data_IF_761162084195
#
_entry.id   IF_761162084195
#
_cell.length_a   1.000
_cell.length_b   1.000
_cell.length_c   1.000
_cell.angle_alpha   90.00
_cell.angle_beta   90.00
_cell.angle_gamma   90.00
#
_symmetry.space_group_name_H-M   'P 1'
#
loop_
_entity.id
_entity.type
_entity.pdbx_description
1 polymer ?
#
# COMPACT_ATOMS: atom_id res chain seq x y z
N UNK A 1 -8.30 6.75 9.33
CA UNK A 1 -7.06 7.26 9.76
C UNK A 1 -6.58 6.98 11.64
N UNK A 2 -7.34 7.85 12.22
CA UNK A 2 -7.61 7.79 13.49
C UNK A 2 -8.87 7.03 14.49
N UNK A 3 -8.99 5.73 13.89
CA UNK A 3 -9.65 4.84 14.47
C UNK A 3 -8.76 3.69 14.75
N UNK A 4 -8.72 3.06 16.06
CA UNK A 4 -9.49 3.80 17.02
C UNK A 4 -8.88 5.14 17.77
N UNK A 5 -9.61 5.87 18.32
CA UNK A 5 -9.31 7.64 18.77
C UNK A 5 -8.04 7.46 19.31
N UNK A 6 -7.02 8.44 18.98
CA UNK A 6 -5.64 8.48 19.60
C UNK A 6 -5.81 9.62 20.87
N UNK A 7 -7.09 10.52 20.81
CA UNK A 7 -6.82 11.60 21.59
C UNK A 7 -8.53 12.37 21.58
N UNK A 8 -8.83 13.40 22.22
CA UNK A 8 -9.92 13.85 22.16
C UNK A 8 -10.48 14.89 21.02
N UNK A 9 -9.52 15.36 20.20
CA UNK A 9 -10.06 16.12 18.63
C UNK A 9 -10.13 14.82 18.12
N UNK A 10 -9.43 13.60 17.94
CA UNK A 10 -9.93 12.35 16.99
C UNK A 10 -11.08 11.78 17.48
N UNK A 11 -11.46 11.88 18.27
CA UNK A 11 -12.78 11.18 19.05
C UNK A 11 -13.89 12.38 19.07
N UNK A 12 -13.85 13.57 19.07
CA UNK A 12 -14.88 14.60 18.45
C UNK A 12 -14.99 14.26 16.69
N UNK A 13 -14.24 14.27 16.23
CA UNK A 13 -14.08 13.88 14.20
C UNK A 13 -14.65 12.39 14.19
N UNK A 14 -14.12 11.81 14.77
CA UNK A 14 -15.19 10.73 14.68
C UNK A 14 -16.27 10.31 14.69
N UNK A 15 -16.87 11.09 15.71
CA UNK A 15 -18.38 11.16 15.99
C UNK A 15 -19.12 12.43 15.11
N UNK A 16 -18.20 13.35 14.97
CA UNK A 16 -18.93 13.93 13.80
C UNK A 16 -19.05 13.21 12.47
N UNK A 17 -18.26 12.64 12.09
CA UNK A 17 -18.56 11.86 10.86
C UNK A 17 -19.62 10.83 10.98
N UNK A 18 -19.99 10.36 12.22
CA UNK A 18 -20.91 9.44 12.29
C UNK A 18 -22.19 10.38 12.85
N UNK A 19 -22.10 11.30 13.14
CA UNK A 19 -23.41 12.15 12.93
C UNK A 19 -23.80 12.79 11.72
N UNK A 20 -22.85 13.10 10.58
CA UNK A 20 -22.98 13.35 9.25
C UNK A 20 -23.48 12.34 8.02
N UNK A 21 -23.11 11.13 8.57
CA UNK A 21 -23.54 10.00 7.75
C UNK A 21 -24.49 9.23 8.54
N UNK A 22 -25.26 9.88 9.43
CA UNK A 22 -26.71 9.50 9.55
C UNK A 22 -27.61 10.50 9.24
N UNK A 23 -27.14 12.12 9.42
CA UNK A 23 -28.09 12.87 8.97
C UNK A 23 -28.30 12.69 7.31
N UNK A 24 -26.98 12.56 6.54
CA UNK A 24 -27.33 12.67 5.13
C UNK A 24 -27.93 10.87 4.89
N UNK A 25 -28.07 10.17 5.34
CA UNK A 25 -28.54 9.16 5.38
C UNK A 25 -27.28 8.10 4.41
N UNK A 26 -25.73 8.35 4.46
CA UNK A 26 -24.91 7.64 4.33
C UNK A 26 -24.53 6.25 4.97
N UNK A 27 -25.35 5.51 3.13
CA UNK A 27 -24.95 3.97 3.51
C UNK A 27 -23.94 3.05 3.84
N UNK A 28 -22.77 3.90 3.04
CA UNK A 28 -21.53 3.07 2.94
C UNK A 28 -20.42 3.99 3.90
N UNK A 29 -21.32 3.70 5.58
CA UNK A 29 -20.42 4.27 6.51
C UNK A 29 -19.67 2.49 7.05
N UNK A 30 -18.67 2.95 7.35
CA UNK A 30 -18.09 1.95 8.30
C UNK A 30 -17.36 2.31 9.88
N UNK A 31 -17.90 2.18 10.50
CA UNK A 31 -17.53 2.44 12.44
C UNK A 31 -16.49 1.90 12.85
N UNK A 32 -15.67 2.16 13.65
CA UNK A 32 -14.45 0.96 14.64
C UNK A 32 -15.27 -0.12 14.93
N UNK A 33 -14.97 -1.22 14.84
CA UNK A 33 -15.01 -2.71 14.45
C UNK A 33 -15.33 -3.34 13.27
N UNK A 34 -15.99 -2.34 12.09
CA UNK A 34 -16.26 -3.06 10.41
C UNK A 34 -15.28 -2.13 9.63
N UNK A 35 -14.48 -0.58 10.68
CA UNK A 35 -13.94 0.34 9.45
C UNK A 35 -12.49 -0.89 9.07
N UNK A 36 -11.93 -0.40 8.16
CA UNK A 36 -10.38 -0.71 7.90
C UNK A 36 -9.81 0.49 6.90
N UNK A 37 -8.62 0.50 6.06
CA UNK A 37 -7.87 1.42 5.57
C UNK A 37 -8.89 1.39 3.89
N UNK A 38 -9.00 2.51 3.66
CA UNK A 38 -10.40 2.68 2.95
C UNK A 38 -9.80 2.16 1.41
N UNK A 39 -8.34 1.37 1.24
CA UNK A 39 -7.75 1.51 -0.15
C UNK A 39 -7.61 -0.33 -0.24
N UNK A 40 -8.18 -0.79 0.92
CA UNK A 40 -7.99 -1.97 1.14
C UNK A 40 -9.93 -2.93 1.35
N UNK A 41 -10.37 -1.87 1.88
CA UNK A 41 -11.42 -1.88 2.47
C UNK A 41 -13.41 -1.26 1.15
N UNK A 42 -12.65 -0.43 0.73
CA UNK A 42 -13.58 -0.31 -0.51
C UNK A 42 -13.37 -1.50 -1.63
N UNK A 43 -12.53 -2.03 -2.16
CA UNK A 43 -12.18 -2.97 -3.24
C UNK A 43 -12.87 -4.29 -2.59
N UNK A 44 -12.55 -4.50 -1.49
CA UNK A 44 -12.92 -5.63 -0.66
C UNK A 44 -14.73 -5.92 -0.45
N UNK A 45 -14.97 -4.27 -0.21
CA UNK A 45 -16.31 -4.40 -0.16
C UNK A 45 -17.20 -4.73 -1.41
N UNK A 46 -16.74 -4.55 -2.33
CA UNK A 46 -16.69 -4.32 -3.99
C UNK A 46 -17.77 -3.19 -3.94
N UNK A 47 -17.27 -1.95 -3.53
CA UNK A 47 -17.65 -0.69 -3.78
C UNK A 47 -17.19 -0.22 -4.95
N UNK A 48 -15.98 -0.56 -5.15
CA UNK A 48 -14.67 -0.15 -6.62
C UNK A 48 -14.76 -1.12 -7.25
N UNK A 49 -15.18 -1.31 -8.51
CA UNK A 49 -15.47 -2.08 -9.61
C UNK A 49 -14.38 -1.70 -10.53
N UNK A 50 -13.99 -3.23 -11.36
CA UNK A 50 -13.04 -2.47 -13.07
C UNK A 50 -14.36 -1.25 -13.53
N UNK A 51 -13.45 -0.35 -14.25
CA UNK A 51 -14.08 0.63 -15.22
C UNK A 51 -14.53 1.95 -14.36
N UNK A 52 -14.58 1.73 -12.92
CA UNK A 52 -14.77 3.15 -12.55
C UNK A 52 -14.17 4.29 -12.72
N UNK A 53 -14.56 5.63 -12.52
CA UNK A 53 -13.95 6.76 -11.99
C UNK A 53 -14.52 6.56 -10.52
N UNK A 54 -12.85 7.15 -10.14
CA UNK A 54 -13.38 7.44 -8.37
C UNK A 54 -12.28 8.14 -7.99
N UNK A 55 -13.09 9.18 -7.23
CA UNK A 55 -12.31 10.31 -6.76
C UNK A 55 -11.95 9.73 -4.95
N UNK A 56 -11.51 9.97 -4.44
CA UNK A 56 -11.23 10.41 -2.83
C UNK A 56 -10.25 11.09 -2.12
N UNK A 57 -10.55 11.75 -0.74
CA UNK A 57 -10.08 12.77 -0.19
C UNK A 57 -8.64 12.54 0.36
N UNK A 58 -8.15 11.16 0.05
CA UNK A 58 -6.42 10.37 0.07
C UNK A 58 -5.72 10.49 -1.02
N UNK A 59 -4.68 11.02 -1.22
CA UNK A 59 -3.65 11.00 -2.35
C UNK A 59 -3.23 9.64 -2.85
N UNK A 60 -3.70 8.21 -2.36
CA UNK A 60 -3.47 7.00 -2.38
C UNK A 60 -4.86 5.84 -3.27
N UNK A 61 -5.52 7.23 -3.48
CA UNK A 61 -6.97 6.83 -3.90
C UNK A 61 -6.50 6.35 -5.50
N UNK A 62 -5.03 6.53 -6.20
CA UNK A 62 -4.90 5.99 -7.38
C UNK A 62 -4.62 4.15 -7.05
N UNK A 63 -4.52 3.61 -5.78
CA UNK A 63 -4.56 2.16 -5.48
C UNK A 63 -5.25 1.48 -6.37
N UNK A 64 -6.60 1.89 -6.80
CA UNK A 64 -8.27 1.38 -7.49
C UNK A 64 -7.44 1.28 -8.74
N UNK A 65 -6.74 1.76 -9.20
CA UNK A 65 -6.18 1.34 -10.56
C UNK A 65 -5.79 -0.32 -11.11
N UNK A 66 -5.43 -0.65 -9.87
CA UNK A 66 -5.00 -2.18 -10.14
C UNK A 66 -6.41 -3.23 -10.30
N UNK A 67 -7.82 -2.37 -10.29
CA UNK A 67 -9.06 -3.15 -10.70
C UNK A 67 -9.16 -2.80 -12.08
N UNK A 68 -8.75 -2.18 -13.15
CA UNK A 68 -8.60 -1.31 -14.07
C UNK A 68 -9.58 -0.04 -14.11
N UNK A 69 -9.48 0.76 -12.47
CA UNK A 69 -10.46 2.04 -12.61
C UNK A 69 -9.29 2.95 -12.78
N UNK A 70 -9.46 4.07 -13.20
CA UNK A 70 -9.54 5.19 -13.04
C UNK A 70 -9.56 6.33 -12.05
N UNK A 71 -8.82 6.36 -11.02
CA UNK A 71 -8.60 6.64 -9.57
C UNK A 71 -7.71 7.64 -8.91
N UNK A 72 -8.29 8.35 -8.36
CA UNK A 72 -7.18 9.80 -8.27
C UNK A 72 -7.49 10.44 -6.80
N UNK A 73 -6.90 10.88 -6.09
CA UNK A 73 -6.85 12.05 -4.66
C UNK A 73 -7.50 12.94 -5.27
N UNK A 74 -8.05 14.03 -4.86
CA UNK A 74 -8.43 15.13 -4.57
C UNK A 74 -8.76 16.00 -2.83
N UNK A 75 -8.32 17.42 -3.74
CA UNK A 75 -8.40 18.38 -2.15
C UNK A 75 -10.23 18.46 -1.93
N UNK A 76 -10.40 18.70 -0.45
CA UNK A 76 -11.51 18.77 0.24
C UNK A 76 -12.40 19.80 -0.17
N UNK A 77 -12.43 20.90 -1.02
CA UNK A 77 -13.44 21.45 -1.62
C UNK A 77 -13.54 20.42 -3.16
N UNK A 78 -12.82 19.94 -3.97
CA UNK A 78 -12.98 19.47 -5.24
C UNK A 78 -14.32 17.99 -4.71
N UNK A 79 -13.85 17.24 -3.52
CA UNK A 79 -14.39 16.51 -3.50
C UNK A 79 -15.93 16.96 -2.78
N UNK A 80 -16.30 18.38 -2.07
CA UNK A 80 -17.41 18.87 -1.53
C UNK A 80 -18.37 19.29 -2.40
N UNK A 81 -17.56 19.80 -3.65
CA UNK A 81 -18.07 19.73 -5.28
C UNK A 81 -18.59 18.62 -5.47
N UNK A 82 -17.95 17.70 -5.60
CA UNK A 82 -18.81 16.51 -6.30
C UNK A 82 -19.61 15.84 -5.88
N UNK A 83 -19.42 15.48 -4.28
CA UNK A 83 -20.74 15.48 -3.16
C UNK A 83 -21.92 15.80 -3.62
N UNK A 84 -21.87 17.24 -3.88
CA UNK A 84 -22.94 18.17 -4.05
C UNK A 84 -23.41 18.08 -5.75
N UNK A 85 -22.74 17.99 -6.75
CA UNK A 85 -23.00 17.93 -8.16
C UNK A 85 -23.32 16.83 -8.47
N UNK A 86 -22.43 15.62 -7.84
CA UNK A 86 -22.36 14.58 -8.60
C UNK A 86 -20.97 14.45 -9.50
N UNK A 87 -20.51 15.64 -10.07
CA UNK A 87 -18.83 15.28 -11.02
C UNK A 87 -18.21 16.11 -10.50
N UNK A 88 -17.06 15.98 -11.27
CA UNK A 88 -15.80 16.80 -11.18
C UNK A 88 -14.76 16.81 -12.46
N UNK A 89 -14.57 18.35 -12.29
CA UNK A 89 -13.39 18.51 -13.79
C UNK A 89 -12.31 17.71 -13.41
N UNK A 90 -11.57 16.84 -14.43
CA UNK A 90 -10.32 16.70 -14.54
C UNK A 90 -9.33 16.53 -15.71
N UNK A 91 -8.28 17.38 -15.91
CA UNK A 91 -7.72 17.43 -16.94
C UNK A 91 -7.27 15.94 -17.08
N UNK A 92 -7.84 15.60 -18.87
CA UNK A 92 -6.90 13.96 -19.09
C UNK A 92 -5.67 13.96 -19.10
N UNK A 93 -4.92 12.99 -18.42
CA UNK A 93 -3.35 13.00 -17.93
C UNK A 93 -2.79 12.55 -19.64
N UNK A 94 -1.94 13.16 -20.22
CA UNK A 94 -1.09 11.70 -20.52
C UNK A 94 -0.12 10.51 -19.96
N UNK A 95 -0.31 9.16 -20.80
CA UNK A 95 0.48 8.23 -20.39
C UNK A 95 1.45 7.93 -20.66
N UNK A 96 2.31 7.36 -19.29
CA UNK A 96 3.54 6.55 -19.13
C UNK A 96 2.95 5.08 -19.62
N UNK A 97 3.91 4.58 -20.36
CA UNK A 97 3.63 3.29 -20.37
C UNK A 97 4.93 2.54 -19.50
N UNK A 98 4.36 1.03 -19.00
CA UNK A 98 5.31 0.79 -18.28
C UNK A 98 5.65 -0.95 -18.46
N UNK A 99 6.07 -0.96 -19.62
CA UNK A 99 6.13 -2.77 -19.73
C UNK A 99 7.13 -3.66 -18.48
N UNK A 100 6.28 -4.66 -18.19
CA UNK A 100 6.95 -5.39 -16.94
C UNK A 100 6.66 -6.54 -17.58
N UNK A 101 8.49 -7.56 -18.12
CA UNK A 101 8.88 -8.85 -18.54
C UNK A 101 9.25 -9.50 -17.34
N UNK A 102 8.98 -10.30 -18.01
CA UNK A 102 9.85 -11.40 -17.07
C UNK A 102 9.36 -12.33 -16.64
N UNK A 103 9.56 -12.82 -14.90
CA UNK A 103 8.96 -13.46 -13.88
C UNK A 103 9.70 -12.76 -12.42
N UNK A 104 8.87 -12.18 -11.57
CA UNK A 104 9.94 -11.85 -9.95
C UNK A 104 10.70 -12.92 -9.87
N UNK A 105 11.86 -12.81 -8.80
CA UNK A 105 12.59 -13.52 -8.31
C UNK A 105 12.08 -14.17 -6.61
N UNK A 106 12.96 -14.86 -6.18
CA UNK A 106 12.32 -15.31 -4.86
C UNK A 106 12.42 -14.38 -4.17
N UNK A 107 11.58 -13.93 -3.09
CA UNK A 107 11.29 -12.81 -2.17
C UNK A 107 10.71 -11.43 -3.05
N UNK A 108 11.17 -11.31 -4.07
CA UNK A 108 10.64 -10.10 -4.86
C UNK A 108 9.19 -10.04 -4.76
N UNK A 109 8.45 -8.86 -4.49
CA UNK A 109 6.71 -8.99 -4.36
C UNK A 109 6.53 -7.61 -5.07
N UNK A 110 5.47 -7.28 -5.08
CA UNK A 110 5.06 -5.95 -5.97
C UNK A 110 5.74 -4.60 -5.49
N UNK A 111 5.88 -4.54 -4.38
CA UNK A 111 6.90 -3.31 -3.52
C UNK A 111 8.22 -3.46 -4.11
N UNK A 112 8.60 -3.96 -4.34
CA UNK A 112 10.01 -4.09 -5.16
C UNK A 112 10.20 -2.86 -6.47
N UNK A 113 8.95 -4.21 -7.28
CA UNK A 113 8.85 -3.33 -8.49
C UNK A 113 8.56 -1.94 -8.46
N UNK A 114 7.61 -0.95 -7.28
CA UNK A 114 7.14 -0.06 -7.77
C UNK A 114 8.54 0.78 -6.63
N UNK A 115 9.11 -0.10 -6.01
CA UNK A 115 9.83 0.79 -5.67
C UNK A 115 11.49 1.11 -6.39
N UNK A 116 11.75 0.21 -7.07
CA UNK A 116 12.34 0.06 -8.20
C UNK A 116 12.57 1.09 -9.55
N UNK A 117 10.80 1.51 -10.01
CA UNK A 117 10.42 2.25 -10.65
C UNK A 117 10.48 3.44 -10.29
N UNK A 118 10.28 3.95 -8.82
CA UNK A 118 9.96 5.37 -8.40
C UNK A 118 12.01 5.79 -8.28
N UNK A 119 12.56 4.51 -8.11
CA UNK A 119 14.13 5.08 -7.71
C UNK A 119 14.63 4.61 -9.31
N UNK A 120 14.18 4.60 -10.50
CA UNK A 120 14.67 5.12 -11.64
C UNK A 120 14.16 6.68 -12.17
N UNK A 121 13.23 6.68 -11.98
CA UNK A 121 12.21 7.95 -12.17
C UNK A 121 12.31 9.03 -11.56
N UNK A 122 12.26 8.78 -10.21
CA UNK A 122 11.57 9.90 -9.25
C UNK A 122 10.96 10.23 -8.78
N UNK A 123 10.65 11.03 -7.84
CA UNK A 123 9.16 11.06 -7.39
C UNK A 123 7.93 12.52 -8.16
N UNK A 124 8.92 13.60 -9.40
CA UNK A 124 8.46 13.51 -10.47
C UNK A 124 8.09 13.05 -11.64
N UNK A 125 8.85 11.77 -11.76
CA UNK A 125 8.84 11.25 -13.13
C UNK A 125 7.99 11.10 -14.22
N UNK A 126 6.65 10.91 -13.15
CA UNK A 126 5.34 10.73 -13.62
C UNK A 126 4.22 11.98 -13.73
N UNK A 127 4.83 13.19 -13.12
CA UNK A 127 4.49 14.27 -12.41
C UNK A 127 3.02 14.65 -13.88
N UNK A 128 1.83 14.08 -13.30
CA UNK A 128 0.69 14.63 -13.63
C UNK A 128 0.22 13.69 -15.04
N UNK A 129 0.94 12.25 -14.90
CA UNK A 129 0.56 11.63 -15.92
C UNK A 129 0.25 10.60 -15.67
N UNK A 130 -0.37 9.49 -16.26
CA UNK A 130 -1.10 7.95 -15.61
C UNK A 130 -0.20 7.21 -16.11
N UNK A 131 0.51 6.19 -15.20
CA UNK A 131 1.28 5.16 -15.35
C UNK A 131 0.15 4.16 -15.85
N UNK A 132 0.02 3.47 -17.33
CA UNK A 132 -0.17 2.17 -17.37
C UNK A 132 0.72 1.15 -17.55
N UNK A 133 0.62 -0.19 -16.97
CA UNK A 133 1.17 -1.21 -16.20
C UNK A 133 0.63 -1.99 -17.74
N UNK A 134 1.95 -2.83 -18.55
CA UNK A 134 1.87 -3.80 -19.68
C UNK A 134 2.54 -4.48 -19.95
N UNK A 135 2.64 -5.74 -20.82
CA UNK A 135 3.56 -6.56 -20.93
C UNK A 135 3.30 -7.83 -19.97
N UNK A 136 4.23 -9.39 -20.66
CA UNK A 136 4.08 -10.35 -20.02
C UNK A 136 4.19 -10.64 -18.50
N UNK A 137 4.74 -9.88 -18.13
CA UNK A 137 4.98 -9.60 -16.58
C UNK A 137 3.98 -9.97 -15.72
N UNK A 138 2.84 -8.89 -16.24
CA UNK A 138 1.37 -8.70 -15.36
C UNK A 138 1.10 -10.13 -15.23
N UNK A 139 0.83 -11.28 -16.14
CA UNK A 139 0.90 -12.54 -15.60
C UNK A 139 0.84 -13.04 -14.39
N UNK A 140 2.56 -12.41 -14.04
CA UNK A 140 3.16 -13.28 -12.83
C UNK A 140 2.53 -12.38 -11.31
N UNK A 141 1.81 -10.92 -11.45
CA UNK A 141 1.73 -10.31 -10.31
C UNK A 141 0.18 -10.49 -10.16
N UNK A 142 -0.12 -11.26 -9.02
CA UNK A 142 -1.19 -11.46 -7.97
C UNK A 142 -1.65 -9.86 -7.77
N UNK A 143 -3.15 -9.79 -7.59
CA UNK A 143 -4.03 -8.52 -7.18
C UNK A 143 -3.30 -7.77 -6.02
N UNK A 144 -3.37 -8.39 -4.99
CA UNK A 144 -2.48 -8.04 -3.69
C UNK A 144 -0.70 -7.11 -4.46
N UNK A 145 -0.51 -7.07 -5.33
CA UNK A 145 0.60 -6.52 -5.91
C UNK A 145 0.88 -5.60 -6.60
N UNK A 146 -0.57 -5.85 -7.75
CA UNK A 146 -0.94 -4.77 -8.16
C UNK A 146 -1.57 -3.41 -7.68
N UNK A 147 -2.16 -3.86 -6.51
CA UNK A 147 -2.54 -2.97 -5.59
C UNK A 147 -1.84 -2.41 -4.99
N UNK A 148 -0.45 -3.03 -4.64
CA UNK A 148 0.86 -2.09 -4.13
C UNK A 148 1.53 -1.26 -5.14
N UNK A 149 1.56 -1.67 -6.18
CA UNK A 149 2.07 -1.03 -7.83
C UNK A 149 1.43 0.52 -7.50
N UNK A 150 0.22 -0.06 -7.60
CA UNK A 150 -0.73 1.30 -8.37
C UNK A 150 -0.93 2.16 -6.78
N UNK A 151 -0.78 2.00 -5.86
CA UNK A 151 -1.36 2.65 -4.60
C UNK A 151 0.48 3.51 -4.46
N UNK A 152 1.39 3.04 -5.13
CA UNK A 152 2.49 3.80 -4.84
C UNK A 152 3.02 4.60 -5.83
N UNK A 153 2.12 4.53 -7.38
CA UNK A 153 1.94 5.58 -8.26
C UNK A 153 2.34 7.08 -8.11
N UNK A 154 1.57 7.14 -7.28
CA UNK A 154 1.08 8.85 -6.50
C UNK A 154 2.63 9.37 -5.99
N UNK A 155 3.74 8.41 -6.08
CA UNK A 155 4.94 8.61 -5.26
C UNK A 155 6.12 8.82 -6.15
N UNK A 156 5.75 8.51 -7.72
CA UNK A 156 6.47 9.02 -9.01
C UNK A 156 5.54 10.45 -9.02
N UNK A 157 4.74 10.84 -8.89
CA UNK A 157 4.01 11.89 -9.09
C UNK A 157 2.88 11.80 -9.62
N UNK A 158 2.57 10.54 -10.09
CA UNK A 158 1.51 9.77 -11.68
C UNK A 158 -0.14 10.06 -10.44
N UNK A 159 -0.61 10.87 -11.69
CA UNK A 159 -2.22 10.87 -11.48
C UNK A 159 -2.97 9.21 -11.38
N UNK A 160 -2.57 8.85 -11.80
CA UNK A 160 -3.32 7.29 -11.30
C UNK A 160 -1.87 6.03 -12.24
N UNK A 161 -2.39 5.06 -11.59
CA UNK A 161 -1.08 3.79 -11.54
C UNK A 161 -2.57 2.65 -12.49
N UNK A 162 -2.48 2.50 -12.97
CA UNK A 162 -3.73 1.61 -13.62
C UNK A 162 -3.21 0.03 -14.39
N UNK A 163 -3.45 -0.95 -14.02
CA UNK A 163 -3.13 -2.27 -14.73
C UNK A 163 -4.77 -2.64 -16.01
N UNK A 164 -4.28 -3.25 -16.52
CA UNK A 164 -5.51 -3.94 -17.42
C UNK A 164 -5.94 -5.11 -16.72
N UNK A 165 -7.81 -5.27 -17.84
CA UNK A 165 -8.90 -6.27 -17.10
C UNK A 165 -8.14 -7.32 -17.29
N UNK A 166 -7.60 -8.44 -16.95
CA UNK A 166 -7.42 -9.83 -17.50
C UNK A 166 -7.89 -10.76 -16.43
N UNK A 167 -7.35 -12.12 -16.40
CA UNK A 167 -8.07 -13.08 -15.24
C UNK A 167 -8.08 -12.71 -14.16
N UNK A 168 -6.81 -12.29 -13.81
CA UNK A 168 -7.13 -12.22 -12.28
C UNK A 168 -7.32 -11.07 -11.70
N UNK A 169 -7.84 -9.63 -12.39
CA UNK A 169 -8.66 -8.35 -12.25
C UNK A 169 -10.31 -8.94 -11.96
N UNK A 170 -10.73 -10.02 -13.04
CA UNK A 170 -12.47 -10.49 -13.37
C UNK A 170 -12.13 -11.74 -12.25
N UNK A 171 -11.28 -12.65 -11.61
CA UNK A 171 -11.06 -13.28 -10.33
C UNK A 171 -11.76 -12.52 -9.24
N UNK A 172 -10.64 -11.54 -9.09
CA UNK A 172 -10.86 -10.48 -7.68
C UNK A 172 -11.98 -10.07 -7.85
N UNK A 173 -13.08 -9.08 -9.21
CA UNK A 173 -14.16 -8.65 -8.95
C UNK A 173 -14.99 -9.02 -9.09
N UNK A 174 -15.01 -10.37 -9.68
CA UNK A 174 -16.35 -11.20 -9.58
C UNK A 174 -16.93 -12.18 -8.41
N UNK A 175 -15.99 -12.16 -7.59
CA UNK A 175 -16.04 -12.46 -5.89
C UNK A 175 -16.74 -11.64 -5.22
N UNK A 176 -16.61 -10.66 -5.57
CA UNK A 176 -16.94 -9.25 -4.77
C UNK A 176 -17.78 -8.35 -5.54
N UNK A 177 -17.88 -7.57 -6.47
CA UNK A 177 -18.53 -6.67 -7.00
C UNK A 177 -19.83 -6.52 -6.68
N UNK A 178 -20.84 -5.42 -6.12
CA UNK A 178 -21.85 -5.71 -5.93
C UNK A 178 -23.22 -4.65 -6.97
N UNK A 179 -22.74 -4.22 -7.95
CA UNK A 179 -22.79 -4.44 -8.86
C UNK A 179 -22.24 -4.71 -10.21
N UNK A 180 -23.17 -4.99 -11.53
CA UNK A 180 -22.23 -4.80 -12.70
C UNK A 180 -21.34 -3.28 -12.81
N UNK A 181 -20.55 -4.24 -13.72
CA UNK A 181 -19.30 -3.18 -14.06
C UNK A 181 -18.79 -2.96 -15.50
N UNK A 182 -18.70 -2.01 -16.01
CA UNK A 182 -18.60 -2.21 -17.80
C UNK A 182 -16.82 -1.76 -18.40
N UNK A 183 -15.74 -3.07 -18.66
CA UNK A 183 -14.75 -2.71 -18.59
C UNK A 183 -14.21 -1.94 -19.93
N UNK A 184 -12.87 -1.05 -19.66
CA UNK A 184 -12.09 -0.11 -20.58
C UNK A 184 -11.12 -1.01 -20.84
N UNK A 185 -10.62 -1.05 -21.92
CA UNK A 185 -9.44 -1.73 -22.27
C UNK A 185 -8.60 -0.65 -23.26
N UNK A 186 -7.35 -1.24 -23.31
CA UNK A 186 -6.94 -0.61 -24.05
C UNK A 186 -6.64 -0.67 -25.64
N UNK A 187 -6.81 0.48 -26.68
CA UNK A 187 -6.87 0.81 -28.22
C UNK A 187 -6.01 0.30 -28.81
N UNK A 188 -5.34 -0.79 -29.79
CA UNK A 188 -3.99 -1.40 -30.20
C UNK A 188 -3.20 0.10 -30.91
N UNK A 189 -4.32 0.98 -31.55
CA UNK A 189 -3.31 2.36 -31.69
C UNK A 189 -3.06 3.22 -30.39
N UNK A 190 -3.32 3.05 -29.20
CA UNK A 190 -2.80 3.78 -28.41
C UNK A 190 -1.47 4.79 -28.31
N UNK A 191 -1.19 5.73 -28.31
CA UNK A 191 -0.29 6.43 -28.24
C UNK A 191 0.06 7.15 -26.83
N UNK A 192 1.65 6.76 -26.43
CA UNK A 192 2.32 7.05 -25.05
C UNK A 192 3.11 8.30 -25.03
N UNK A 193 3.13 9.19 -23.65
CA UNK A 193 3.95 9.96 -23.89
C UNK A 193 5.66 9.65 -23.87
N UNK A 194 5.60 8.58 -23.69
CA UNK A 194 6.94 7.79 -23.25
C UNK A 194 6.68 5.94 -22.35
N UNK A 195 7.80 5.17 -22.93
CA UNK A 195 8.17 4.28 -22.88
C UNK A 195 9.32 3.83 -21.60
N UNK A 196 8.85 2.78 -20.11
CA UNK A 196 9.81 2.21 -19.48
C UNK A 196 9.79 1.08 -19.09
N UNK A 197 10.64 0.00 -19.45
CA UNK A 197 10.98 -1.26 -19.25
C UNK A 197 11.73 -1.60 -18.05
N UNK A 198 10.64 -2.52 -17.63
CA UNK A 198 11.37 -3.43 -16.51
C UNK A 198 11.45 -4.87 -16.40
N UNK A 199 12.30 -5.38 -16.25
CA UNK A 199 12.78 -7.23 -16.93
C UNK A 199 12.59 -7.63 -15.25
N UNK A 200 11.36 -8.37 -14.43
CA UNK A 200 11.14 -9.12 -13.13
C UNK A 200 12.09 -9.61 -12.75
N UNK A 201 12.67 -10.42 -13.88
CA UNK A 201 13.54 -11.51 -13.42
C UNK A 201 15.24 -11.12 -13.07
N UNK A 202 15.60 -9.77 -13.32
CA UNK A 202 16.71 -8.86 -13.23
C UNK A 202 16.21 -8.40 -11.53
N UNK A 203 15.17 -8.00 -11.25
CA UNK A 203 14.97 -7.81 -9.56
C UNK A 203 15.51 -8.58 -8.53
N UNK A 204 16.02 -7.52 -7.21
CA UNK A 204 16.76 -8.39 -6.10
C UNK A 204 15.51 -7.48 -5.07
N UNK A 205 15.23 -8.10 -3.89
CA UNK A 205 14.44 -6.88 -2.87
C UNK A 205 15.14 -5.53 -2.78
N UNK A 206 13.69 -4.36 -2.57
CA UNK A 206 14.64 -3.33 -2.92
C UNK A 206 13.96 -2.42 -1.51
N UNK A 207 15.03 -1.71 -0.55
CA UNK A 207 14.62 -1.03 0.37
C UNK A 207 14.93 0.44 0.15
N UNK A 208 13.54 1.04 0.06
CA UNK A 208 13.81 2.97 -0.06
C UNK A 208 14.47 3.80 1.37
N UNK A 209 15.86 4.31 1.19
CA UNK A 209 16.31 4.73 2.75
C UNK A 209 15.51 6.71 2.84
N UNK A 210 15.54 6.68 4.01
CA UNK A 210 15.42 8.24 4.30
C UNK A 210 15.61 9.31 3.26
N UNK A 211 14.94 10.39 2.91
CA UNK A 211 13.68 10.90 3.30
C UNK A 211 12.66 11.10 2.12
N UNK A 212 13.11 9.88 1.01
CA UNK A 212 12.28 10.58 -0.07
C UNK A 212 12.25 8.75 -0.58
N UNK A 213 11.14 8.52 -0.97
CA UNK A 213 10.86 6.90 -1.63
C UNK A 213 11.68 6.63 -2.90
N UNK A 214 12.19 7.64 -3.66
CA UNK A 214 13.36 7.12 -4.51
C UNK A 214 14.68 7.54 -4.35
N UNK A 215 15.03 7.00 -2.78
CA UNK A 215 16.39 7.08 -3.06
C UNK A 215 16.25 5.18 -2.60
N UNK A 216 16.09 4.71 -3.89
CA UNK A 216 16.07 3.03 -3.26
C UNK A 216 17.49 2.62 -3.25
N UNK A 217 18.05 1.33 -2.98
CA UNK A 217 19.15 0.17 -3.27
C UNK A 217 17.95 -1.08 -3.02
N UNK A 218 18.98 -1.78 -3.85
CA UNK A 218 19.07 -2.93 -4.03
C UNK A 218 19.76 -3.65 -2.31
N UNK A 219 19.14 -4.87 -2.01
CA UNK A 219 19.07 -5.64 -0.56
C UNK A 219 20.42 -5.82 -0.47
N UNK A 220 21.10 -6.17 -1.63
CA UNK A 220 22.31 -6.57 -1.40
C UNK A 220 23.57 -5.45 -0.96
N UNK A 221 22.84 -4.28 -1.35
CA UNK A 221 23.84 -2.93 -1.08
C UNK A 221 22.74 -1.98 0.09
N UNK A 222 22.31 -2.36 1.00
CA UNK A 222 21.77 -1.65 1.97
C UNK A 222 23.07 -1.43 3.06
N UNK A 223 23.83 -2.21 3.66
CA UNK A 223 24.79 -2.55 4.26
C UNK A 223 24.35 -2.80 5.82
N UNK A 224 25.44 -2.35 6.99
CA UNK A 224 24.60 -2.75 8.11
C UNK A 224 23.75 -1.67 8.69
N UNK A 225 22.53 -1.70 8.72
CA UNK A 225 21.56 -0.48 9.57
C UNK A 225 21.01 -0.83 10.99
N UNK A 226 20.96 -0.70 11.95
CA UNK A 226 20.34 -1.16 12.78
C UNK A 226 19.51 -0.59 12.70
N UNK A 227 18.26 -1.44 13.16
CA UNK A 227 16.96 -0.88 13.56
C UNK A 227 16.02 -0.33 14.70
N UNK A 228 15.12 -0.27 15.35
CA UNK A 228 14.22 -0.13 16.46
C UNK A 228 12.99 -0.46 16.56
N UNK A 229 12.41 -0.26 15.04
CA UNK A 229 10.82 -0.64 14.95
C UNK A 229 10.85 -1.30 13.72
N UNK A 230 9.89 -2.42 13.40
CA UNK A 230 9.14 -2.99 12.25
C UNK A 230 7.70 -2.97 12.14
N UNK A 231 7.01 -2.36 10.68
CA UNK A 231 5.88 -2.22 10.63
C UNK A 231 5.45 -2.78 9.44
N UNK A 232 4.81 -3.84 9.64
CA UNK A 232 4.05 -4.88 8.80
C UNK A 232 2.83 -4.39 9.04
N UNK A 233 1.98 -3.72 7.29
CA UNK A 233 0.43 -3.83 7.11
C UNK A 233 0.37 -2.32 6.77
N UNK A 234 -0.11 -1.75 5.74
CA UNK A 234 -1.02 -0.48 5.41
C UNK A 234 -2.07 -0.32 4.13
N UNK A 235 -2.14 0.26 3.60
CA UNK A 235 -3.21 0.44 2.66
C UNK A 235 -2.39 -0.14 1.33
N UNK A 236 -0.74 0.34 1.52
CA UNK A 236 0.29 -1.00 0.99
C UNK A 236 0.35 -2.64 0.91
N UNK A 237 0.75 -2.75 2.08
CA UNK A 237 0.91 -4.14 2.20
C UNK A 237 -0.07 -4.69 3.42
N UNK A 238 -0.90 -4.46 3.77
CA UNK A 238 -1.81 -4.83 4.90
C UNK A 238 -2.64 -5.88 4.45
N UNK A 239 -2.65 -6.92 3.08
CA UNK A 239 -4.00 -7.99 2.50
C UNK A 239 -3.27 -9.02 3.24
N UNK A 240 -4.16 -9.91 3.27
CA UNK A 240 -3.70 -11.38 3.62
C UNK A 240 -2.85 -12.35 3.69
N UNK A 241 -2.25 -11.62 1.82
CA UNK A 241 -0.70 -12.09 1.10
C UNK A 241 -0.13 -11.81 1.72
N UNK A 242 0.31 -10.28 2.23
CA UNK A 242 1.50 -9.76 2.55
C UNK A 242 1.45 -10.00 4.36
N UNK A 243 0.54 -10.56 4.75
CA UNK A 243 0.57 -10.91 5.88
C UNK A 243 1.11 -12.74 6.09
N UNK A 244 0.63 -13.01 4.76
CA UNK A 244 1.14 -14.85 4.64
C UNK A 244 2.87 -14.41 4.65
N UNK A 245 3.24 -13.91 3.82
CA UNK A 245 4.51 -13.58 3.35
C UNK A 245 5.48 -13.56 4.00
N UNK A 246 4.94 -12.13 5.21
CA UNK A 246 5.83 -11.47 6.40
C UNK A 246 5.62 -13.24 7.19
N UNK A 247 4.95 -14.06 7.55
CA UNK A 247 4.43 -15.14 8.36
C UNK A 247 5.10 -15.80 7.67
N UNK A 248 5.34 -16.27 6.95
CA UNK A 248 6.09 -17.50 5.99
C UNK A 248 7.95 -17.20 6.80
N UNK A 249 7.99 -15.90 6.70
CA UNK A 249 9.70 -15.42 7.41
C UNK A 249 9.49 -15.51 8.84
N UNK A 250 8.75 -15.16 9.47
CA UNK A 250 8.38 -14.77 11.03
C UNK A 250 8.50 -16.61 11.76
N UNK A 251 7.24 -17.30 10.94
CA UNK A 251 7.27 -18.07 11.55
C UNK A 251 8.53 -19.35 12.38
N UNK A 252 8.18 -19.78 13.69
CA UNK A 252 8.89 -20.75 14.38
C UNK A 252 10.40 -19.42 14.78
N UNK A 253 10.51 -18.74 14.43
CA UNK A 253 11.10 -17.51 15.08
C UNK A 253 10.85 -15.95 15.90
N UNK A 254 11.89 -15.68 16.25
CA UNK A 254 11.41 -14.48 17.67
C UNK A 254 12.40 -13.42 17.28
N UNK A 255 11.46 -11.78 17.30
CA UNK A 255 11.65 -10.83 16.75
C UNK A 255 13.11 -10.46 18.07
N UNK A 256 14.26 -9.43 17.70
CA UNK A 256 15.36 -9.63 17.83
C UNK A 256 14.78 -8.64 19.41
N UNK A 257 15.27 -8.80 20.28
CA UNK A 257 15.51 -8.10 21.68
C UNK A 257 15.18 -6.45 21.52
N UNK A 258 15.91 -5.79 20.87
CA UNK A 258 16.04 -4.78 20.44
C UNK A 258 14.79 -3.80 19.98
N UNK A 259 14.17 -4.93 18.77
CA UNK A 259 12.97 -4.19 17.57
C UNK A 259 11.59 -4.66 18.71
N UNK A 260 11.43 -4.02 18.22
CA UNK A 260 9.45 -3.66 18.05
C UNK A 260 8.99 -3.95 16.80
N UNK A 261 8.19 -5.24 16.64
CA UNK A 261 7.22 -5.48 15.65
C UNK A 261 5.38 -5.33 15.94
N UNK A 262 5.40 -4.45 14.41
CA UNK A 262 3.67 -4.34 14.03
C UNK A 262 3.75 -4.40 13.66
N UNK A 263 2.07 -5.58 13.71
CA UNK A 263 1.43 -5.80 12.42
C UNK A 263 -0.03 -5.45 12.59
N UNK A 264 -0.29 -4.67 11.06
CA UNK A 264 -1.86 -4.02 10.79
C UNK A 264 -2.46 -4.71 9.71
N UNK A 265 -3.15 -5.37 10.10
CA UNK A 265 -4.02 -6.39 9.05
C UNK A 265 -4.95 -5.29 8.53
N UNK A 266 -5.18 -4.83 7.37
CA UNK A 266 -5.70 -4.05 6.66
C UNK A 266 -7.28 -3.22 7.01
N UNK A 267 -7.98 -4.50 7.40
CA UNK A 267 -9.50 -4.78 7.55
C UNK A 267 -10.20 -5.83 8.31
N UNK A 268 -11.05 -5.98 8.95
CA UNK A 268 -11.40 -6.83 9.62
C UNK A 268 -11.82 -7.97 9.44
N UNK A 269 -11.96 -8.44 8.36
CA UNK A 269 -11.94 -9.36 7.20
C UNK A 269 -10.90 -10.11 7.10
N UNK A 270 -9.63 -9.21 6.67
CA UNK A 270 -8.05 -9.70 6.86
C UNK A 270 -7.55 -10.36 8.44
N UNK A 271 -8.32 -9.52 9.53
CA UNK A 271 -7.84 -9.65 11.13
C UNK A 271 -8.71 -11.02 10.98
N UNK A 272 -9.60 -11.17 10.65
CA UNK A 272 -10.65 -12.60 11.22
C UNK A 272 -9.62 -13.50 10.07
N UNK A 273 -9.73 -13.28 9.20
CA UNK A 273 -8.24 -14.20 7.98
C UNK A 273 -7.61 -15.10 8.97
N UNK A 274 -6.85 -13.69 8.89
CA UNK A 274 -5.30 -13.97 9.94
C UNK A 274 -4.91 -14.84 11.22
N UNK A 275 -6.45 -14.88 11.81
CA UNK A 275 -6.51 -15.34 12.93
C UNK A 275 -6.83 -17.23 13.07
N UNK A 276 -7.70 -17.08 11.73
CA UNK A 276 -8.49 -18.23 11.36
C UNK A 276 -7.10 -19.25 10.70
N UNK A 277 -6.44 -18.46 9.55
CA UNK A 277 -5.03 -19.46 9.22
C UNK A 277 -4.00 -19.53 10.31
N UNK A 278 -3.55 -19.04 11.77
CA UNK A 278 -3.18 -19.17 12.64
C UNK A 278 -1.45 -17.91 12.60
N UNK A 279 -1.87 -16.90 11.41
CA UNK A 279 -0.71 -16.22 11.23
C UNK A 279 -1.04 -15.12 12.39
N UNK A 280 -1.80 -14.89 12.86
CA UNK A 280 -2.09 -14.05 14.53
C UNK A 280 -0.81 -15.08 15.48
N UNK A 281 -1.30 -16.12 15.23
CA UNK A 281 -0.35 -16.87 16.68
C UNK A 281 1.33 -16.98 16.12
N UNK A 282 1.32 -17.06 14.78
CA UNK A 282 3.10 -16.55 14.67
C UNK A 282 3.31 -15.67 14.80
N UNK A 283 2.62 -14.52 14.30
CA UNK A 283 3.23 -13.39 14.76
C UNK A 283 3.58 -13.17 16.90
N UNK A 284 2.48 -13.66 17.32
CA UNK A 284 2.38 -13.20 18.86
C UNK A 284 3.47 -13.71 19.34
N UNK A 285 3.56 -15.05 18.81
CA UNK A 285 4.72 -15.99 20.00
C UNK A 285 5.74 -15.82 19.25
N UNK A 286 6.39 -15.12 17.73
CA UNK A 286 7.32 -14.08 17.77
C UNK A 286 7.86 -13.30 18.49
N UNK A 287 6.49 -12.27 19.20
CA UNK A 287 6.97 -10.94 20.28
C UNK A 287 6.49 -10.22 19.44
N UNK A 288 6.00 -10.23 18.40
CA UNK A 288 5.19 -9.25 17.84
C UNK A 288 3.81 -8.28 18.40
N UNK A 289 3.53 -7.28 18.36
CA UNK A 289 2.37 -6.45 18.53
C UNK A 289 1.18 -6.50 17.24
N UNK A 290 0.42 -7.46 17.61
CA UNK A 290 -0.79 -7.87 16.40
C UNK A 290 -2.08 -6.42 16.89
N UNK A 291 -2.48 -5.38 16.02
CA UNK A 291 -3.03 -4.54 16.26
C UNK A 291 -4.83 -4.35 15.49
N UNK A 292 -5.55 -3.76 15.52
CA UNK A 292 -6.81 -3.90 15.01
C UNK A 292 -6.53 -2.93 13.68
N UNK A 293 -7.58 -3.40 12.60
CA UNK A 293 -7.39 -2.30 11.28
C UNK A 293 -7.19 -0.86 11.64
N UNK A 294 -5.97 -0.76 11.07
CA UNK A 294 -5.52 1.19 11.22
C UNK A 294 -4.58 1.25 10.28
N UNK A 295 -4.26 2.73 9.78
CA UNK A 295 -3.05 2.83 9.17
C UNK A 295 -2.15 3.66 10.37
N UNK A 296 -1.85 3.32 11.22
CA UNK A 296 -0.82 2.91 12.65
C UNK A 296 0.02 4.32 12.45
N UNK A 297 1.03 4.16 12.37
CA UNK A 297 2.34 5.48 12.66
C UNK A 297 2.53 6.12 11.15
N UNK A 298 1.79 5.24 9.91
CA UNK A 298 2.17 5.52 8.71
C UNK A 298 2.41 7.24 8.20
N UNK A 299 1.63 8.13 9.09
CA UNK A 299 1.40 9.46 8.97
C UNK A 299 1.47 10.19 10.36
N UNK A 300 2.09 9.53 11.26
CA UNK A 300 2.34 10.07 12.50
C UNK A 300 1.42 10.11 13.16
N UNK A 301 0.12 9.03 13.02
CA UNK A 301 -1.15 9.23 13.91
C UNK A 301 -0.78 8.50 15.45
N UNK A 302 -0.55 7.13 15.48
CA UNK A 302 -0.39 6.56 16.82
C UNK A 302 -0.04 4.79 16.17
N UNK A 303 0.21 4.57 17.29
CA UNK A 303 0.39 2.91 17.37
C UNK A 303 1.88 3.11 16.59
N UNK A 304 2.92 2.95 17.29
CA UNK A 304 4.35 2.97 17.17
C UNK A 304 4.73 4.16 16.26
N UNK A 305 4.30 5.15 17.58
CA UNK A 305 5.57 6.33 16.72
C UNK A 305 6.85 6.44 17.18
N UNK A 306 7.56 6.76 16.48
CA UNK A 306 9.25 7.20 16.52
C UNK A 306 9.59 7.91 17.38
N UNK A 307 10.71 7.91 18.10
CA UNK A 307 10.77 9.41 18.99
C UNK A 307 12.50 9.52 17.63
N UNK A 308 13.05 10.33 19.20
CA UNK A 308 14.42 11.30 18.05
C UNK A 308 15.28 10.09 18.27
N UNK A 309 15.86 9.79 16.92
CA UNK A 309 16.59 8.84 16.87
C UNK A 309 16.53 7.64 16.48
N UNK A 310 15.42 7.27 16.29
CA UNK A 310 14.66 5.80 16.15
C UNK A 310 14.63 5.63 15.05
N UNK A 311 14.83 3.99 14.51
CA UNK A 311 14.90 3.32 13.05
C UNK A 311 13.55 2.86 12.94
N UNK A 312 12.77 3.28 11.63
CA UNK A 312 11.91 1.83 11.36
C UNK A 312 12.40 1.85 9.65
N UNK A 313 11.74 -0.49 9.53
CA UNK A 313 11.78 -0.30 8.17
C UNK A 313 10.30 -0.64 8.45
N UNK A 314 9.63 -0.19 7.20
CA UNK A 314 8.21 -0.44 6.92
C UNK A 314 7.72 -0.98 5.90
N UNK A 315 6.48 -1.55 5.50
CA UNK A 315 5.36 -1.44 4.54
C UNK A 315 4.86 -0.65 4.21
N UNK A 316 5.21 0.24 4.55
CA UNK A 316 3.68 1.67 4.15
C UNK A 316 4.95 2.22 2.93
N UNK A 317 3.89 3.37 2.10
CA UNK A 317 4.61 4.06 1.03
C UNK A 317 4.95 5.54 1.29
N UNK A 318 5.38 5.96 2.75
CA UNK A 318 6.18 7.10 2.69
C UNK A 318 7.39 7.04 3.65
N UNK A 319 8.22 7.73 3.55
CA UNK A 319 9.56 7.76 4.72
C UNK A 319 10.06 9.49 4.62
N UNK A 320 9.07 10.24 4.70
CA UNK A 320 9.88 11.35 4.63
C UNK A 320 10.07 12.18 6.08
N UNK A 321 10.89 13.25 6.36
CA UNK A 321 11.14 14.03 7.75
C UNK A 321 9.81 13.75 8.60
N UNK A 322 10.56 13.29 9.39
CA UNK A 322 8.98 13.20 10.64
C UNK A 322 7.72 12.25 10.42
N UNK A 323 7.77 11.71 9.34
CA UNK A 323 6.61 10.98 8.63
C UNK A 323 5.80 10.03 9.37
N UNK A 324 6.45 9.48 10.40
CA UNK A 324 6.29 8.21 11.65
C UNK A 324 6.53 8.84 12.93
N UNK A 325 6.72 9.98 13.13
CA UNK A 325 6.94 10.64 14.41
C UNK A 325 8.03 11.85 14.59
N UNK A 326 8.71 11.83 15.50
CA UNK A 326 9.67 12.27 15.59
C UNK A 326 11.04 13.11 14.54
N UNK A 327 10.76 14.14 14.09
CA UNK A 327 11.74 14.67 12.59
C UNK A 327 12.82 14.08 12.28
N UNK A 328 13.50 14.13 13.22
CA UNK A 328 14.79 13.30 13.35
C UNK A 328 14.77 11.33 13.59
N UNK A 329 13.76 11.18 13.47
CA UNK A 329 13.70 9.76 13.16
C UNK A 329 13.75 9.43 11.57
N UNK A 330 13.91 8.20 11.45
CA UNK A 330 14.28 7.61 9.86
C UNK A 330 13.27 6.40 9.68
N UNK A 331 13.01 6.50 8.29
CA UNK A 331 12.01 5.52 8.15
C UNK A 331 12.82 4.85 6.63
N UNK A 332 12.97 3.45 6.76
CA UNK A 332 13.33 2.21 5.44
C UNK A 332 11.99 1.93 4.85
N UNK A 333 11.47 1.77 3.40
CA UNK A 333 10.70 1.73 3.19
C UNK A 333 10.73 -0.06 2.02
N UNK A 334 10.39 -1.00 2.81
CA UNK A 334 10.81 -2.54 1.62
C UNK A 334 9.43 -3.18 1.43
N UNK A 335 9.29 -4.75 1.34
CA UNK A 335 8.21 -5.22 0.87
C UNK A 335 8.05 -6.32 2.64
N UNK A 336 7.00 -7.00 2.98
CA UNK A 336 7.39 -8.02 4.28
C UNK A 336 7.93 -8.98 4.42
N UNK A 337 8.60 -9.52 3.37
CA UNK A 337 9.37 -10.81 3.77
C UNK A 337 10.83 -9.50 4.35
N UNK A 338 11.37 -8.77 3.57
CA UNK A 338 12.55 -8.30 3.85
C UNK A 338 12.25 -7.60 5.66
N UNK A 339 11.16 -7.01 5.67
CA UNK A 339 10.44 -6.12 6.92
C UNK A 339 10.48 -7.28 7.57
N UNK A 340 9.97 -8.75 7.78
CA UNK A 340 10.02 -9.71 8.30
C UNK A 340 11.35 -10.29 9.06
N UNK A 341 12.40 -10.67 8.14
CA UNK A 341 13.66 -10.89 8.37
C UNK A 341 14.56 -9.79 8.95
N UNK A 342 14.63 -8.53 8.70
CA UNK A 342 14.85 -7.36 9.57
C UNK A 342 14.37 -7.08 10.90
N UNK A 343 13.06 -7.56 11.19
CA UNK A 343 12.74 -8.07 12.78
C UNK A 343 13.11 -8.98 13.48
N UNK A 344 13.82 -10.34 13.22
CA UNK A 344 14.66 -10.77 13.89
C UNK A 344 15.92 -10.46 13.62
N UNK A 345 16.56 -10.21 12.58
CA UNK A 345 18.06 -9.73 12.53
C UNK A 345 18.33 -8.73 13.39
N UNK A 346 17.47 -7.64 13.97
CA UNK A 346 17.83 -6.61 14.54
C UNK A 346 18.28 -5.32 13.74
N UNK A 347 18.37 -5.37 12.27
CA UNK A 347 18.70 -4.50 11.43
C UNK A 347 18.49 -4.64 10.06
N UNK A 348 18.47 -4.46 9.38
CA UNK A 348 17.81 -4.24 7.66
C UNK A 348 18.82 -5.47 7.07
N UNK A 349 18.26 -6.39 6.63
CA UNK A 349 18.41 -7.80 6.22
C UNK A 349 17.05 -8.65 5.45
N UNK A 350 18.12 -9.63 4.61
CA UNK A 350 16.98 -10.41 3.79
C UNK A 350 16.34 -11.40 4.37
N UNK A 351 15.62 -12.34 3.91
CA UNK A 351 14.91 -13.72 4.31
C UNK A 351 16.48 -14.76 4.19
N UNK A 352 16.95 -14.31 3.50
CA UNK A 352 18.10 -16.05 3.17
C UNK A 352 19.27 -15.40 3.83
N UNK A 353 19.13 -14.15 4.72
CA UNK A 353 20.15 -13.98 6.04
C UNK A 353 20.14 -14.74 7.09
N UNK A 354 18.58 -15.88 7.25
CA UNK A 354 18.49 -15.85 8.41
C UNK A 354 18.76 -17.76 8.60
N UNK A 355 19.08 -17.90 9.63
CA UNK A 355 19.00 -19.78 9.78
C UNK A 355 18.41 -20.26 9.56
#
# INVERSE_FOLDING_TARGET
HFAPNKDIKSAEQVKMMREFAREFGIVNYFEVGRMGIEHVLLPDEGLVVPGDLVIGADSHTCTYGALCAFSTGVGSTDLAAAMFSGEVWLKVPETLRVVLSGRPGKWVEGKDVILHLIGEIGVDGALYRAMEYAGDGIAHLPMAWRFTISNMAIEAGAKNGIFPFDEATRAYADGRAKRKYEVVTVDPDARYAGEIAVDLSALEPVVAFPHLPENTRPLSQVGNVPIDQVVVGSCTNGRIEDLRSAAAVIRGRKVHDGVRMIILPATQEIYLQAMREGLMEDFVTAGAAFSTPTCGPCLGGHMGILAKGERAISTTNRNFVGRMGHPESEVYLSNPPVAAASAVLGRIGGPDELP
#
